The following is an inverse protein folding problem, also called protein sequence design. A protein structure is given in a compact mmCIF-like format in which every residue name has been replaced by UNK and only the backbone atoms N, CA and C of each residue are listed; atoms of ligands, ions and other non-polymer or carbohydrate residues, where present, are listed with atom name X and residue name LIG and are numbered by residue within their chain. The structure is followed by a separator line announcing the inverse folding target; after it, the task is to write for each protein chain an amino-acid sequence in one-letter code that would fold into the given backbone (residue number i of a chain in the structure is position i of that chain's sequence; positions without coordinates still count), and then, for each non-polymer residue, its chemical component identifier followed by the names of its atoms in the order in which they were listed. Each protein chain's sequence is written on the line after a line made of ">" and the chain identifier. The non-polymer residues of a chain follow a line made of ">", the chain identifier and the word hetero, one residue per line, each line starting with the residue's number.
data_IF_313827899775
#
_entry.id   IF_313827899775
#
_cell.length_a   1.000
_cell.length_b   1.000
_cell.length_c   1.000
_cell.angle_alpha   90.00
_cell.angle_beta   90.00
_cell.angle_gamma   90.00
#
_symmetry.space_group_name_H-M   'P 1'
#
loop_
_entity.id
_entity.type
_entity.pdbx_description
1 polymer ?
#
# COMPACT_ATOMS: atom_id res chain seq x y z
N UNK A 1 -8.60 -14.77 90.92
CA UNK A 1 -8.00 -13.30 90.17
C UNK A 1 -8.48 -13.53 89.09
N UNK A 2 -9.57 -12.82 88.64
CA UNK A 2 -10.05 -12.98 87.12
C UNK A 2 -9.40 -11.72 86.72
N UNK A 3 -9.23 -11.84 85.21
CA UNK A 3 -8.88 -10.79 84.26
C UNK A 3 -9.88 -11.05 83.15
N UNK A 4 -10.87 -10.23 82.92
CA UNK A 4 -11.98 -10.37 82.00
C UNK A 4 -10.95 -9.90 80.44
N UNK A 5 -10.51 -11.07 79.60
CA UNK A 5 -10.52 -9.92 78.12
C UNK A 5 -11.44 -9.63 77.06
N UNK A 6 -11.94 -8.63 77.29
CA UNK A 6 -12.58 -7.71 76.25
C UNK A 6 -12.66 -7.94 74.63
N UNK A 7 -13.16 -8.74 74.34
CA UNK A 7 -13.39 -9.25 72.45
C UNK A 7 -13.74 -7.78 72.12
N UNK A 8 -12.78 -7.55 71.33
CA UNK A 8 -13.49 -6.24 69.77
C UNK A 8 -13.85 -6.95 68.86
N UNK A 9 -14.80 -6.51 68.59
CA UNK A 9 -15.68 -7.08 66.81
C UNK A 9 -15.07 -6.03 65.69
N UNK A 10 -14.38 -7.09 65.02
CA UNK A 10 -13.91 -6.60 63.91
C UNK A 10 -15.31 -6.76 63.08
N UNK A 11 -15.36 -5.51 62.49
CA UNK A 11 -16.37 -5.25 61.23
C UNK A 11 -15.49 -6.08 59.98
N UNK A 12 -16.14 -7.19 59.60
CA UNK A 12 -16.03 -7.72 58.04
C UNK A 12 -16.22 -6.85 57.24
N UNK A 13 -15.69 -5.71 56.56
CA UNK A 13 -15.91 -4.84 55.35
C UNK A 13 -16.45 -6.03 54.33
N UNK A 14 -17.72 -5.76 53.44
CA UNK A 14 -17.64 -6.60 52.55
C UNK A 14 -17.12 -6.26 51.49
N UNK A 15 -15.90 -6.86 51.05
CA UNK A 15 -15.30 -6.86 49.75
C UNK A 15 -16.01 -7.03 48.50
N UNK A 16 -16.90 -7.58 48.39
CA UNK A 16 -17.78 -7.90 47.09
C UNK A 16 -18.43 -6.68 46.57
N UNK A 17 -18.34 -5.85 47.78
CA UNK A 17 -19.37 -4.19 47.00
C UNK A 17 -18.10 -3.53 46.69
N UNK A 18 -17.16 -3.72 46.77
CA UNK A 18 -15.78 -2.76 46.65
C UNK A 18 -15.49 -3.41 44.83
N UNK A 19 -15.30 -4.58 45.01
CA UNK A 19 -14.72 -5.40 43.63
C UNK A 19 -15.72 -4.84 42.32
N UNK A 20 -17.03 -4.97 43.04
CA UNK A 20 -17.97 -4.21 41.91
C UNK A 20 -18.24 -3.10 41.85
N UNK A 21 -17.85 -2.17 42.23
CA UNK A 21 -17.68 -1.07 42.45
C UNK A 21 -16.44 -0.21 41.63
N UNK A 22 -15.40 -0.97 42.08
CA UNK A 22 -13.93 -0.99 41.34
C UNK A 22 -13.98 -1.48 39.74
N UNK A 23 -15.29 -2.64 39.48
CA UNK A 23 -15.50 -3.28 37.92
C UNK A 23 -15.70 -2.22 37.05
N UNK A 24 -17.24 -1.75 37.75
CA UNK A 24 -18.39 -0.90 36.90
C UNK A 24 -17.22 0.65 36.66
N UNK A 25 -16.45 1.07 37.85
CA UNK A 25 -15.70 2.30 37.36
C UNK A 25 -14.37 2.05 35.97
N UNK A 26 -13.73 0.80 36.30
CA UNK A 26 -12.80 0.17 35.14
C UNK A 26 -13.71 0.10 34.07
N UNK A 27 -15.04 -0.25 33.92
CA UNK A 27 -15.31 -0.78 32.74
C UNK A 27 -15.90 0.36 32.19
N UNK A 28 -16.43 1.41 32.32
CA UNK A 28 -16.82 2.85 32.65
C UNK A 28 -15.50 3.64 31.91
N UNK A 29 -14.46 3.72 32.43
CA UNK A 29 -13.47 4.02 32.00
C UNK A 29 -12.67 3.25 30.60
N UNK A 30 -12.78 2.56 30.44
CA UNK A 30 -12.12 1.59 29.62
C UNK A 30 -13.27 1.70 28.37
N UNK A 31 -14.46 1.71 28.89
CA UNK A 31 -15.65 2.26 27.34
C UNK A 31 -15.21 3.92 27.26
N UNK A 32 -15.03 4.80 28.09
CA UNK A 32 -14.33 6.26 27.53
C UNK A 32 -13.30 5.84 27.29
N UNK A 33 -12.16 5.37 27.57
CA UNK A 33 -10.88 5.19 26.41
C UNK A 33 -11.08 4.61 25.49
N UNK A 34 -11.67 3.59 24.90
CA UNK A 34 -12.26 2.98 23.79
C UNK A 34 -13.12 3.98 22.97
N UNK A 35 -14.20 5.02 23.53
CA UNK A 35 -14.54 5.88 22.71
C UNK A 35 -14.26 7.16 22.52
N UNK A 36 -12.63 7.13 22.91
CA UNK A 36 -11.75 8.35 23.02
C UNK A 36 -11.07 8.16 21.61
N UNK A 37 -10.49 6.98 21.66
CA UNK A 37 -9.40 6.15 20.46
C UNK A 37 -10.41 6.19 19.29
N UNK A 38 -11.49 6.34 19.08
CA UNK A 38 -12.24 6.45 17.46
C UNK A 38 -12.24 7.88 17.22
N UNK A 39 -11.74 8.55 16.90
CA UNK A 39 -11.56 9.60 16.10
C UNK A 39 -9.56 10.81 15.54
N UNK A 40 -8.80 10.30 16.34
CA UNK A 40 -7.10 10.98 15.49
C UNK A 40 -6.92 10.31 14.17
N UNK A 41 -7.19 11.23 13.34
CA UNK A 41 -6.71 11.00 12.44
C UNK A 41 -5.10 10.54 12.49
N UNK A 42 -5.30 9.39 11.70
CA UNK A 42 -3.51 9.04 12.02
C UNK A 42 -2.87 9.65 10.73
N UNK A 43 -3.39 9.87 9.46
CA UNK A 43 -3.01 10.27 8.12
C UNK A 43 -2.28 11.98 8.26
N UNK A 44 -1.32 12.07 7.81
CA UNK A 44 -0.83 13.49 7.84
C UNK A 44 -0.91 13.97 6.16
N UNK A 45 -2.25 15.19 7.10
CA UNK A 45 -3.09 15.83 5.95
C UNK A 45 -1.62 16.82 5.41
N UNK A 46 -1.87 17.15 3.76
CA UNK A 46 -0.62 17.76 3.02
C UNK A 46 -1.47 19.22 2.74
N UNK A 47 -0.76 20.05 2.82
CA UNK A 47 -0.42 21.64 2.49
C UNK A 47 -0.94 21.99 1.21
N UNK A 48 -1.28 23.37 0.83
CA UNK A 48 -1.30 23.26 -0.45
C UNK A 48 -0.16 23.14 -1.49
N UNK A 49 0.86 23.68 -0.83
CA UNK A 49 2.68 23.75 -1.37
C UNK A 49 2.98 22.41 -1.12
N UNK A 50 2.70 21.56 -0.41
CA UNK A 50 3.16 20.05 -0.55
C UNK A 50 2.05 19.35 -1.31
N UNK A 51 0.97 19.17 -1.52
CA UNK A 51 0.64 19.10 -2.68
C UNK A 51 0.80 19.41 -4.15
N UNK A 52 1.72 20.41 -3.81
CA UNK A 52 2.23 20.51 -5.74
C UNK A 52 3.72 20.14 -5.58
N UNK A 53 4.28 19.55 -4.65
CA UNK A 53 5.23 18.70 -4.85
C UNK A 53 5.21 17.52 -5.10
N UNK A 54 4.00 16.47 -4.35
CA UNK A 54 3.41 15.68 -4.61
C UNK A 54 3.07 15.49 -5.79
N UNK A 55 2.53 16.13 -6.64
CA UNK A 55 1.90 16.51 -8.07
C UNK A 55 3.39 16.28 -8.97
N UNK A 56 4.42 16.99 -8.44
CA UNK A 56 5.59 17.27 -9.34
C UNK A 56 6.40 15.83 -9.01
N UNK A 57 6.64 15.35 -7.84
CA UNK A 57 7.02 14.02 -7.72
C UNK A 57 6.04 12.59 -8.48
N UNK A 58 5.20 12.87 -8.35
CA UNK A 58 4.05 11.51 -8.95
C UNK A 58 4.21 11.71 -10.34
N UNK A 59 4.26 12.72 -11.10
CA UNK A 59 4.57 12.76 -12.03
C UNK A 59 5.74 12.39 -12.88
N UNK A 60 6.64 12.78 -12.12
CA UNK A 60 8.41 12.40 -12.95
C UNK A 60 8.16 10.67 -12.09
N UNK A 61 7.73 10.70 -11.19
CA UNK A 61 7.30 8.72 -11.09
C UNK A 61 6.73 8.33 -12.15
N UNK A 62 5.61 8.59 -12.79
CA UNK A 62 5.01 8.40 -13.56
C UNK A 62 5.92 8.11 -15.09
N UNK A 63 6.44 9.51 -15.72
CA UNK A 63 7.65 9.82 -16.66
C UNK A 63 8.91 7.73 -16.41
N UNK A 64 8.87 7.80 -15.40
CA UNK A 64 10.23 7.14 -15.32
C UNK A 64 9.54 6.01 -15.88
N UNK A 65 8.14 5.17 -15.81
CA UNK A 65 7.70 3.97 -16.23
C UNK A 65 6.65 4.24 -17.74
N UNK A 66 6.44 5.63 -17.97
CA UNK A 66 6.80 5.88 -19.63
C UNK A 66 7.64 5.73 -20.23
N UNK A 67 8.87 5.91 -19.93
CA UNK A 67 10.36 6.03 -20.59
C UNK A 67 10.64 4.47 -20.88
N UNK A 68 10.50 3.77 -19.71
CA UNK A 68 11.00 2.34 -19.32
C UNK A 68 10.88 1.36 -20.15
N UNK A 69 9.35 1.66 -20.76
CA UNK A 69 7.95 0.33 -21.64
C UNK A 69 8.72 0.12 -22.58
N UNK A 70 9.92 1.15 -23.30
CA UNK A 70 10.28 0.87 -24.25
C UNK A 70 12.01 0.01 -24.82
N UNK A 71 12.30 -0.40 -22.88
CA UNK A 71 13.09 -1.24 -23.02
C UNK A 71 13.08 -2.26 -22.74
N UNK A 72 11.84 -2.88 -21.99
CA UNK A 72 10.81 -3.93 -21.90
C UNK A 72 10.96 -4.92 -22.72
N UNK A 73 11.80 -5.72 -23.20
CA UNK A 73 12.13 -6.38 -24.45
C UNK A 73 12.82 -7.78 -23.93
N UNK A 74 12.48 -8.86 -24.93
CA UNK A 74 13.13 -10.07 -24.66
C UNK A 74 14.80 -10.08 -24.93
N UNK A 75 15.63 -10.99 -23.79
CA UNK A 75 16.83 -10.66 -23.65
C UNK A 75 17.28 -9.42 -23.05
N UNK A 76 16.87 -8.34 -22.03
CA UNK A 76 16.80 -7.45 -21.30
C UNK A 76 17.07 -7.67 -20.11
N UNK A 77 18.30 -7.53 -19.19
CA UNK A 77 18.34 -8.33 -17.93
C UNK A 77 17.30 -7.06 -16.45
N UNK A 78 16.95 -7.68 -15.82
CA UNK A 78 16.27 -6.45 -14.60
C UNK A 78 17.25 -6.03 -14.17
N UNK A 79 18.74 -6.05 -14.07
CA UNK A 79 19.62 -5.12 -14.00
C UNK A 79 19.89 -3.83 -15.05
N UNK A 80 19.84 -4.05 -16.50
CA UNK A 80 20.02 -3.57 -17.22
C UNK A 80 18.67 -2.30 -17.03
N UNK A 81 17.33 -2.80 -17.13
CA UNK A 81 16.46 -1.89 -16.46
C UNK A 81 16.22 -0.66 -15.53
N UNK A 82 17.16 -1.64 -14.07
CA UNK A 82 17.06 -0.90 -13.08
C UNK A 82 18.28 0.00 -13.43
N UNK A 83 19.24 -0.23 -13.96
CA UNK A 83 19.78 1.17 -14.73
C UNK A 83 19.92 2.27 -15.46
N UNK A 84 18.81 1.80 -16.57
CA UNK A 84 18.41 2.59 -16.95
C UNK A 84 17.40 3.81 -16.65
N UNK A 85 16.79 3.16 -15.20
CA UNK A 85 15.73 4.04 -14.27
C UNK A 85 17.03 4.77 -13.41
N UNK A 86 17.80 4.07 -12.89
CA UNK A 86 18.26 4.79 -12.43
C UNK A 86 19.13 5.98 -12.97
N UNK A 87 20.04 5.96 -13.58
CA UNK A 87 20.48 7.44 -15.07
C UNK A 87 19.18 8.31 -15.41
N UNK A 88 18.47 7.54 -15.62
CA UNK A 88 16.52 8.93 -15.98
C UNK A 88 16.65 9.41 -14.58
N UNK A 89 16.38 8.69 -13.60
CA UNK A 89 15.94 9.70 -12.44
C UNK A 89 16.68 10.44 -12.46
N UNK A 90 18.09 10.12 -12.07
CA UNK A 90 19.61 11.03 -11.29
C UNK A 90 19.78 11.96 -12.38
N UNK A 91 20.01 11.50 -13.23
CA UNK A 91 20.67 12.70 -14.40
C UNK A 91 19.48 13.60 -15.42
N UNK A 92 19.05 12.82 -15.72
CA UNK A 92 17.78 13.46 -16.62
C UNK A 92 16.87 14.32 -15.76
N UNK A 93 16.04 13.69 -14.77
CA UNK A 93 14.97 14.29 -13.26
C UNK A 93 15.32 14.89 -12.53
N UNK A 94 16.97 14.52 -12.14
CA UNK A 94 17.26 15.60 -11.07
C UNK A 94 16.89 14.94 -9.76
N UNK A 95 15.90 13.33 -9.69
CA UNK A 95 15.48 12.99 -8.91
C UNK A 95 16.27 12.05 -7.92
N UNK A 96 16.22 12.14 -6.60
CA UNK A 96 17.10 10.60 -6.13
C UNK A 96 15.43 9.12 -5.93
N UNK A 97 16.41 8.08 -6.34
CA UNK A 97 15.44 6.82 -6.41
C UNK A 97 15.43 6.41 -5.00
N UNK A 98 14.56 6.43 -4.74
CA UNK A 98 14.01 6.54 -3.33
C UNK A 98 14.38 4.88 -2.59
N UNK A 99 14.25 3.85 -3.30
CA UNK A 99 14.26 2.05 -2.77
C UNK A 99 15.48 2.19 -2.84
N UNK A 100 16.62 2.91 -3.64
CA UNK A 100 17.93 2.73 -3.38
C UNK A 100 18.65 3.23 -1.84
N UNK A 101 19.21 1.77 -0.75
CA UNK A 101 19.59 2.37 0.47
C UNK A 101 18.38 1.91 1.58
N UNK A 102 17.33 1.72 1.41
CA UNK A 102 16.14 2.25 1.99
C UNK A 102 16.29 0.82 2.83
N UNK A 103 15.55 0.84 4.11
CA UNK A 103 15.04 -0.58 4.99
C UNK A 103 16.52 -1.31 5.37
N UNK A 104 15.75 -2.22 5.90
CA UNK A 104 17.24 -2.91 6.60
C UNK A 104 16.91 -4.69 6.40
N UNK A 105 18.07 -5.22 5.64
CA UNK A 105 19.24 -4.66 5.11
C UNK A 105 18.71 -3.93 4.28
N UNK A 106 19.51 -2.59 3.58
CA UNK A 106 19.36 -1.45 2.62
C UNK A 106 18.90 -2.67 1.27
N UNK A 107 17.96 -1.86 0.89
CA UNK A 107 17.34 -2.13 -0.97
C UNK A 107 18.58 -1.83 -1.63
N UNK A 108 19.58 -2.48 -2.32
CA UNK A 108 20.62 -2.35 -3.49
C UNK A 108 20.04 -1.95 -4.88
N UNK A 109 19.07 -1.57 -4.97
CA UNK A 109 18.82 -1.16 -6.69
C UNK A 109 17.86 0.06 -6.77
N UNK A 110 17.75 0.36 -7.98
CA UNK A 110 16.89 1.97 -7.27
C UNK A 110 15.32 1.84 -7.73
N UNK A 111 15.05 0.56 -8.04
CA UNK A 111 13.49 0.01 -8.94
C UNK A 111 13.64 -1.23 -8.29
N UNK A 112 12.03 -1.40 -8.47
CA UNK A 112 11.71 -2.84 -7.91
C UNK A 112 11.16 -3.82 -9.30
N UNK A 113 11.86 -5.03 -9.48
CA UNK A 113 11.34 -5.73 -11.09
C UNK A 113 11.02 -7.26 -10.74
N UNK A 114 9.43 -7.28 -10.54
CA UNK A 114 8.84 -8.48 -9.73
C UNK A 114 8.14 -9.13 -11.07
N UNK A 115 8.84 -10.28 -11.53
CA UNK A 115 8.98 -11.25 -12.17
C UNK A 115 8.05 -12.43 -12.57
N UNK A 116 6.80 -12.59 -12.96
CA UNK A 116 5.73 -13.52 -13.32
C UNK A 116 5.27 -13.96 -11.60
N UNK A 117 6.23 -14.83 -11.30
CA UNK A 117 5.18 -14.99 -9.62
C UNK A 117 5.92 -14.23 -8.45
N UNK A 118 6.42 -13.58 -8.49
CA UNK A 118 7.08 -12.73 -7.64
C UNK A 118 5.97 -11.51 -7.34
N UNK A 119 5.58 -11.41 -6.36
CA UNK A 119 4.43 -10.44 -5.81
C UNK A 119 4.92 -9.00 -6.22
N UNK A 120 6.09 -8.77 -5.20
CA UNK A 120 6.72 -7.09 -4.91
C UNK A 120 8.23 -6.87 -4.21
N UNK A 121 8.67 -6.07 -4.36
CA UNK A 121 9.81 -6.20 -3.55
C UNK A 121 10.93 -7.02 -4.67
N UNK A 122 11.25 -7.25 -6.02
CA UNK A 122 11.69 -8.00 -6.99
C UNK A 122 13.20 -7.68 -6.98
N UNK A 123 14.24 -8.09 -6.45
CA UNK A 123 15.70 -7.21 -6.75
C UNK A 123 16.11 -7.28 -8.37
N UNK A 124 16.20 -6.38 -9.04
CA UNK A 124 16.98 -6.42 -10.21
C UNK A 124 18.19 -7.14 -10.39
N UNK A 125 18.13 -8.08 -11.10
CA UNK A 125 19.35 -8.75 -11.50
C UNK A 125 19.73 -9.31 -12.89
N UNK A 126 20.81 -10.60 -13.32
CA UNK A 126 21.17 -10.70 -14.46
C UNK A 126 20.02 -11.59 -15.16
N UNK A 127 18.99 -11.52 -14.53
CA UNK A 127 17.98 -12.49 -14.75
C UNK A 127 17.05 -11.96 -16.14
N UNK A 128 17.49 -12.16 -17.43
CA UNK A 128 16.93 -12.13 -18.73
C UNK A 128 15.46 -12.58 -18.86
N UNK A 129 14.99 -11.27 -19.74
CA UNK A 129 13.81 -11.53 -19.88
C UNK A 129 13.45 -12.39 -20.66
N UNK A 130 12.09 -12.97 -20.98
CA UNK A 130 11.85 -14.00 -21.86
C UNK A 130 10.44 -13.43 -22.81
N UNK A 131 9.95 -14.22 -23.97
CA UNK A 131 8.75 -14.08 -24.31
C UNK A 131 7.65 -14.92 -23.41
N UNK A 132 6.62 -14.27 -23.08
CA UNK A 132 5.30 -14.09 -22.31
C UNK A 132 5.82 -13.53 -20.69
N UNK A 133 6.83 -13.03 -20.32
CA UNK A 133 7.15 -12.91 -19.58
C UNK A 133 6.47 -11.52 -19.00
N UNK A 134 5.53 -11.69 -17.66
CA UNK A 134 5.01 -10.13 -17.62
C UNK A 134 5.81 -9.37 -16.15
N UNK A 135 6.16 -8.27 -16.16
CA UNK A 135 7.08 -7.94 -14.68
C UNK A 135 6.12 -6.53 -14.90
N UNK A 136 6.18 -6.38 -13.31
CA UNK A 136 6.09 -5.42 -12.74
C UNK A 136 7.31 -4.73 -12.64
N UNK A 137 7.32 -3.21 -12.68
CA UNK A 137 8.14 -2.18 -12.51
C UNK A 137 7.50 -1.44 -11.29
N UNK A 138 8.04 -0.89 -9.96
CA UNK A 138 7.74 -0.23 -8.96
C UNK A 138 8.74 1.13 -9.28
N UNK A 139 8.45 2.21 -8.93
CA UNK A 139 9.28 2.93 -9.40
C UNK A 139 9.11 4.14 -8.11
N UNK A 140 9.68 4.62 -6.95
CA UNK A 140 9.60 5.94 -6.29
C UNK A 140 10.60 6.89 -6.70
N UNK A 141 10.33 8.23 -6.66
CA UNK A 141 11.10 9.12 -6.97
C UNK A 141 11.10 9.89 -5.63
N UNK A 142 11.67 10.66 -5.28
CA UNK A 142 12.25 11.80 -4.33
C UNK A 142 12.50 13.37 -4.95
N UNK A 143 11.36 13.65 -5.16
CA UNK A 143 11.84 15.74 -5.99
C UNK A 143 11.18 16.49 -4.63
N UNK A 144 12.19 17.14 -4.17
CA UNK A 144 12.42 18.37 -3.55
C UNK A 144 11.64 18.19 -1.68
N UNK A 145 12.11 16.78 -1.31
CA UNK A 145 11.82 15.99 -0.20
C UNK A 145 10.75 15.46 0.16
N UNK A 146 9.87 15.59 -1.47
CA UNK A 146 8.74 14.37 -1.41
C UNK A 146 8.85 13.48 -2.49
N UNK A 147 7.79 12.38 -2.15
CA UNK A 147 8.04 11.42 -2.49
C UNK A 147 6.74 11.44 -3.62
N UNK A 148 7.01 10.29 -5.20
CA UNK A 148 5.76 9.75 -6.09
C UNK A 148 6.01 8.55 -6.42
N UNK A 149 5.23 7.78 -5.79
CA UNK A 149 5.77 6.31 -6.33
C UNK A 149 4.14 5.54 -6.97
N UNK A 150 4.44 4.65 -7.76
CA UNK A 150 3.79 3.90 -8.89
C UNK A 150 4.49 2.64 -9.42
N UNK A 151 3.53 1.80 -9.75
CA UNK A 151 4.59 0.56 -10.31
C UNK A 151 3.03 0.32 -11.72
N UNK A 152 3.85 -0.57 -12.42
CA UNK A 152 3.05 -0.86 -13.77
C UNK A 152 3.56 -1.99 -14.09
N UNK A 153 2.32 -2.98 -14.77
CA UNK A 153 3.16 -4.45 -15.37
C UNK A 153 3.00 -4.24 -16.92
N UNK A 154 4.21 -4.90 -17.38
CA UNK A 154 5.12 -4.83 -18.64
C UNK A 154 4.92 -6.63 -18.96
N UNK A 155 4.44 -6.81 -20.45
CA UNK A 155 4.89 -7.88 -21.17
C UNK A 155 5.70 -8.10 -22.18
N UNK A 156 6.43 -9.33 -21.71
CA UNK A 156 7.50 -9.21 -23.09
C UNK A 156 6.84 -10.20 -24.09
N UNK A 157 6.94 -9.70 -25.64
CA UNK A 157 5.83 -9.98 -26.51
C UNK A 157 4.69 -10.08 -25.81
N UNK A 158 4.19 -11.87 -26.46
CA UNK A 158 2.67 -11.62 -25.94
C UNK A 158 2.43 -12.49 -24.88
N UNK A 159 1.44 -12.01 -23.77
CA UNK A 159 1.09 -12.99 -22.61
C UNK A 159 0.27 -13.91 -22.96
N UNK A 160 0.45 -15.24 -21.99
CA UNK A 160 -0.66 -16.19 -22.05
C UNK A 160 -2.01 -15.59 -21.82
N UNK A 161 -3.18 -16.28 -21.93
CA UNK A 161 -4.13 -15.38 -21.71
C UNK A 161 -4.25 -15.69 -20.33
N UNK A 162 -3.72 -16.34 -19.78
CA UNK A 162 -3.98 -16.31 -17.90
C UNK A 162 -3.29 -15.19 -17.35
N UNK A 163 -1.98 -14.72 -17.73
CA UNK A 163 -1.02 -13.48 -17.51
C UNK A 163 -1.94 -11.71 -17.96
N UNK A 164 -2.57 -12.18 -19.28
CA UNK A 164 -3.08 -11.11 -19.73
C UNK A 164 -4.55 -10.72 -19.01
N UNK A 165 -4.91 -11.72 -18.39
CA UNK A 165 -6.44 -11.77 -18.08
C UNK A 165 -6.00 -11.41 -16.14
N UNK A 166 -5.34 -11.81 -16.07
CA UNK A 166 -4.44 -11.18 -14.40
C UNK A 166 -4.36 -10.28 -14.23
N UNK A 167 -3.01 -9.49 -15.30
CA UNK A 167 -3.02 -7.87 -15.54
C UNK A 167 -4.12 -7.13 -15.35
N UNK A 168 -4.82 -7.64 -16.59
CA UNK A 168 -6.21 -6.74 -16.45
C UNK A 168 -7.12 -6.76 -15.41
N UNK A 169 -7.19 -7.80 -14.68
CA UNK A 169 -8.21 -7.42 -13.79
C UNK A 169 -7.14 -7.03 -12.41
N UNK A 170 -6.32 -6.92 -12.32
CA UNK A 170 -5.13 -6.66 -11.79
C UNK A 170 -5.94 -4.83 -11.31
N UNK A 171 -5.58 -4.32 -12.44
CA UNK A 171 -5.73 -3.02 -12.88
C UNK A 171 -7.16 -2.42 -12.55
N UNK A 172 -8.41 -3.20 -13.49
CA UNK A 172 -9.27 -3.10 -13.17
C UNK A 172 -9.52 -2.99 -11.49
N UNK A 173 -8.88 -4.05 -10.82
CA UNK A 173 -9.74 -4.21 -9.07
C UNK A 173 -8.49 -2.26 -8.54
N UNK A 174 -7.04 -2.04 -8.88
CA UNK A 174 -6.78 -0.84 -8.67
C UNK A 174 -8.26 0.33 -9.04
N UNK A 175 -8.77 0.30 -10.42
CA UNK A 175 -9.64 1.06 -10.40
C UNK A 175 -11.07 1.27 -9.90
N UNK A 176 -11.28 0.00 -9.58
CA UNK A 176 -12.62 -0.07 -8.96
C UNK A 176 -12.46 0.56 -7.26
N UNK A 177 -10.99 0.55 -6.83
CA UNK A 177 -10.49 1.38 -4.99
C UNK A 177 -10.65 2.91 -5.53
N UNK A 178 -9.83 3.06 -6.43
CA UNK A 178 -9.54 4.80 -7.27
C UNK A 178 -10.98 5.43 -7.31
N UNK A 179 -11.84 4.56 -7.60
CA UNK A 179 -13.33 5.34 -7.93
C UNK A 179 -14.16 5.34 -6.49
N UNK A 180 -13.55 4.55 -5.35
CA UNK A 180 -14.44 4.97 -4.17
C UNK A 180 -13.88 6.52 -3.34
N UNK A 181 -12.91 6.41 -3.60
CA UNK A 181 -11.84 7.73 -3.01
C UNK A 181 -12.74 8.86 -3.33
N UNK A 182 -13.11 9.26 -1.98
CA UNK A 182 -13.46 10.68 -1.48
C UNK A 182 -13.59 10.91 -0.13
N UNK A 183 -13.98 12.13 0.47
CA UNK A 183 -14.00 12.85 1.89
C UNK A 183 -15.29 11.93 2.41
N UNK A 184 -14.76 11.40 3.35
CA UNK A 184 -15.92 10.82 4.54
C UNK A 184 -16.02 9.24 3.92
N UNK A 185 -15.78 8.48 3.25
CA UNK A 185 -15.56 7.21 2.76
C UNK A 185 -14.50 6.68 3.76
N UNK A 186 -14.21 5.22 3.99
CA UNK A 186 -13.37 4.92 4.93
C UNK A 186 -12.34 3.92 3.83
N UNK A 187 -11.35 3.39 4.45
CA UNK A 187 -10.06 2.56 3.93
C UNK A 187 -10.93 1.20 3.35
N UNK A 188 -11.68 0.68 4.47
CA UNK A 188 -12.30 -0.56 4.02
C UNK A 188 -13.31 -0.57 2.95
N UNK A 189 -14.07 0.45 2.87
CA UNK A 189 -14.74 0.18 1.50
C UNK A 189 -13.69 0.38 0.36
N UNK A 190 -13.20 0.69 0.42
CA UNK A 190 -11.74 0.95 -0.65
C UNK A 190 -11.04 -0.73 -1.01
N UNK A 191 -10.74 -1.42 0.32
CA UNK A 191 -10.44 -2.24 0.19
C UNK A 191 -11.54 -3.59 -0.40
N UNK A 192 -12.38 -3.02 0.36
CA UNK A 192 -13.94 -4.03 -0.03
C UNK A 192 -13.88 -3.97 -1.48
N UNK A 193 -13.82 -3.18 -2.03
CA UNK A 193 -14.12 -2.79 -3.55
C UNK A 193 -13.23 -3.71 -4.30
N UNK A 194 -11.83 -3.87 -4.02
CA UNK A 194 -10.79 -3.99 -4.84
C UNK A 194 -11.16 -5.63 -4.38
N UNK A 195 -11.11 -5.68 -3.89
CA UNK A 195 -11.35 -7.35 -3.02
C UNK A 195 -12.37 -8.38 -3.54
N UNK A 196 -13.94 -7.68 -3.68
CA UNK A 196 -14.96 -8.00 -4.45
C UNK A 196 -14.52 -8.66 -5.96
N UNK A 197 -14.09 -7.06 -6.46
CA UNK A 197 -13.54 -7.52 -8.00
C UNK A 197 -12.73 -8.63 -8.24
N UNK A 198 -11.70 -8.54 -8.07
CA UNK A 198 -10.69 -9.95 -7.71
C UNK A 198 -11.39 -11.22 -7.00
N UNK A 199 -11.63 -11.25 -6.51
CA UNK A 199 -12.36 -12.57 -5.95
C UNK A 199 -13.39 -12.89 -6.91
N UNK A 200 -14.71 -12.16 -7.79
CA UNK A 200 -15.63 -12.53 -8.78
C UNK A 200 -14.85 -13.32 -10.35
N UNK A 201 -13.44 -12.68 -9.88
CA UNK A 201 -12.77 -13.15 -11.04
C UNK A 201 -11.93 -14.56 -11.08
N UNK A 202 -12.43 -15.13 -9.79
CA UNK A 202 -11.25 -16.21 -9.08
C UNK A 202 -9.75 -15.87 -8.53
N UNK A 203 -9.61 -14.96 -8.54
CA UNK A 203 -8.31 -14.04 -7.76
C UNK A 203 -8.05 -14.36 -6.52
N UNK A 204 -7.37 -13.79 -5.99
CA UNK A 204 -6.85 -14.13 -4.23
C UNK A 204 -5.86 -12.39 -4.33
N UNK A 205 -6.43 -11.78 -3.59
CA UNK A 205 -5.67 -10.72 -2.88
C UNK A 205 -4.49 -11.10 -1.77
N UNK A 206 -3.46 -10.62 -1.91
CA UNK A 206 -2.13 -10.52 -1.11
C UNK A 206 -2.40 -9.86 0.33
N UNK A 207 -2.08 -10.08 1.54
CA UNK A 207 -3.17 -9.67 2.57
C UNK A 207 -1.76 -8.93 3.93
N UNK A 208 -0.44 -9.94 3.39
CA UNK A 208 0.89 -9.19 3.77
C UNK A 208 1.32 -7.55 3.54
N UNK A 209 0.99 -6.86 2.47
CA UNK A 209 1.09 -6.21 2.07
C UNK A 209 0.54 -5.13 1.54
N UNK A 210 0.51 -3.65 2.06
CA UNK A 210 -0.89 -2.76 1.96
C UNK A 210 0.23 -1.41 1.05
N UNK A 211 -1.08 -0.56 0.21
CA UNK A 211 -1.14 0.42 0.24
C UNK A 211 -0.52 1.76 1.46
N UNK A 212 -0.30 2.79 1.39
CA UNK A 212 0.57 3.50 2.38
C UNK A 212 0.39 5.16 2.20
N UNK A 213 -0.29 5.30 3.35
CA UNK A 213 0.13 7.26 3.33
C UNK A 213 1.49 7.54 2.80
N UNK A 214 1.50 8.50 2.36
CA UNK A 214 3.09 9.35 0.94
C UNK A 214 3.28 10.55 1.44
N UNK A 215 4.29 11.00 1.35
CA UNK A 215 4.43 12.56 1.47
C UNK A 215 5.89 13.08 1.44
N UNK A 216 6.76 13.70 3.03
CA UNK A 216 7.58 13.33 2.97
C UNK A 216 8.68 12.62 3.17
N UNK A 217 7.75 11.71 3.56
CA UNK A 217 8.42 10.42 4.13
C UNK A 217 7.92 9.32 2.76
N UNK A 218 8.95 8.26 2.56
CA UNK A 218 8.25 7.15 1.45
C UNK A 218 7.02 6.13 1.96
N UNK A 219 6.82 5.85 3.76
CA UNK A 219 6.26 5.20 4.17
C UNK A 219 5.64 6.30 5.06
N UNK A 220 4.60 6.56 5.09
CA UNK A 220 3.65 7.04 6.21
C UNK A 220 2.15 6.49 6.48
N UNK A 221 1.59 6.78 7.69
CA UNK A 221 0.30 6.19 8.26
C UNK A 221 -0.55 6.59 7.56
N UNK A 222 -1.98 6.45 6.88
CA UNK A 222 -2.14 5.40 6.94
C UNK A 222 -1.94 3.62 6.74
N UNK A 223 -1.91 2.90 6.64
CA UNK A 223 -1.80 1.56 6.21
C UNK A 223 -3.19 1.13 5.40
N UNK A 224 -3.32 1.23 4.08
CA UNK A 224 -4.45 0.74 2.55
C UNK A 224 -4.66 -0.47 2.44
N UNK A 225 -5.13 -1.49 3.40
CA UNK A 225 -5.32 -2.94 2.96
C UNK A 225 -6.56 -2.87 1.48
N UNK A 226 -5.99 -3.99 0.65
CA UNK A 226 -6.71 -3.75 -0.46
C UNK A 226 -8.07 -5.06 -0.78
N UNK A 227 -8.30 -5.55 0.89
CA UNK A 227 -9.15 -5.85 1.41
C UNK A 227 -9.64 -5.55 2.57
N UNK A 228 -11.37 -6.05 3.15
CA UNK A 228 -11.87 -5.30 3.83
C UNK A 228 -13.34 -5.29 4.35
N UNK A 229 -13.75 -4.91 5.18
CA UNK A 229 -15.42 -4.85 5.38
C UNK A 229 -15.78 -3.62 5.08
N UNK A 230 -16.65 -3.04 4.68
CA UNK A 230 -17.57 -1.87 4.23
C UNK A 230 -17.49 -1.15 5.72
N UNK A 231 -17.72 -0.12 5.77
CA UNK A 231 -17.52 1.53 7.01
C UNK A 231 -16.52 1.09 8.00
N UNK A 232 -15.28 0.56 7.73
CA UNK A 232 -14.19 -0.25 8.52
C UNK A 232 -12.85 1.10 8.05
N UNK A 233 -11.94 0.94 9.40
CA UNK A 233 -10.92 1.91 8.75
C UNK A 233 -10.94 3.31 8.88
N UNK A 234 -9.89 4.26 8.72
CA UNK A 234 -9.90 5.53 8.58
C UNK A 234 -10.69 5.98 7.83
N UNK A 235 -11.13 7.25 7.71
CA UNK A 235 -12.18 8.00 7.50
C UNK A 235 -11.21 9.16 6.75
N UNK A 236 -11.28 8.95 5.45
CA UNK A 236 -10.61 9.69 4.49
C UNK A 236 -11.32 11.24 4.37
N UNK A 237 -10.62 12.31 4.32
CA UNK A 237 -10.22 13.47 3.96
C UNK A 237 -9.77 14.40 3.25
N UNK A 238 -10.07 15.27 2.89
CA UNK A 238 -9.42 16.19 2.20
C UNK A 238 -8.01 16.22 2.19
N UNK A 239 -6.76 16.39 1.49
CA UNK A 239 -5.36 16.44 1.49
C UNK A 239 -4.84 15.39 2.00
N UNK A 240 -5.68 13.94 2.44
CA UNK A 240 -4.80 13.02 2.31
C UNK A 240 -3.97 12.62 1.07
N UNK A 241 -2.65 12.23 1.33
CA UNK A 241 -1.97 11.41 0.14
C UNK A 241 -1.69 10.25 0.97
N UNK A 242 -1.88 9.32 -0.73
CA UNK A 242 -1.21 7.65 0.15
C UNK A 242 -1.91 7.11 -1.56
N UNK A 243 -0.67 5.63 -1.27
CA UNK A 243 -0.82 4.37 -2.40
C UNK A 243 -2.43 3.41 -2.56
N UNK A 244 -2.43 3.40 -3.53
CA UNK A 244 -3.72 1.82 -3.96
C UNK A 244 -2.67 0.81 -5.06
N UNK A 245 -2.18 -0.06 -4.33
CA UNK A 245 -1.07 -1.00 -4.73
C UNK A 245 -1.81 -2.79 -4.85
N UNK A 246 -2.58 -2.59 -5.25
CA UNK A 246 -3.44 -4.05 -5.22
C UNK A 246 -2.64 -5.60 -5.52
N UNK A 247 -2.10 -6.16 -4.99
CA UNK A 247 -1.23 -7.49 -5.57
C UNK A 247 -2.32 -8.45 -5.56
N UNK A 248 -2.35 -9.19 -6.80
CA UNK A 248 -3.23 -10.02 -6.93
C UNK A 248 -3.01 -11.52 -7.79
N UNK A 249 -2.88 -12.69 -7.27
CA UNK A 249 -2.39 -13.77 -7.60
C UNK A 249 -3.56 -14.63 -8.27
N UNK A 250 -2.70 -15.11 -9.33
CA UNK A 250 -4.09 -16.19 -9.99
C UNK A 250 -4.28 -17.66 -9.50
N UNK A 251 -3.08 -18.17 -8.08
CA UNK A 251 -3.68 -19.14 -7.44
C UNK A 251 -3.83 -18.26 -5.89
N UNK A 252 -3.65 -18.94 -5.03
CA UNK A 252 -3.63 -18.88 -3.39
C UNK A 252 -2.82 -17.88 -2.88
N UNK A 253 -3.18 -17.05 -2.15
CA UNK A 253 -3.12 -15.50 -1.67
C UNK A 253 -1.77 -15.61 -0.48
N UNK A 254 -1.22 -16.42 0.08
CA UNK A 254 -0.26 -16.74 0.56
C UNK A 254 1.42 -16.26 -0.01
N UNK A 255 1.85 -15.49 0.99
CA UNK A 255 3.19 -15.32 0.25
C UNK A 255 4.69 -16.04 0.78
N UNK A 256 5.49 -15.74 0.39
CA UNK A 256 7.16 -16.10 0.91
C UNK A 256 8.06 -15.04 0.51
N UNK A 257 8.84 -14.67 1.53
CA UNK A 257 9.98 -14.04 1.52
C UNK A 257 11.15 -14.65 1.27
N UNK A 258 12.17 -14.50 0.39
CA UNK A 258 13.24 -15.36 -0.18
C UNK A 258 13.67 -15.02 0.67
N UNK A 259 15.22 -15.51 0.79
CA UNK A 259 16.78 -15.58 1.48
C UNK A 259 17.34 -14.02 1.42
N UNK A 260 16.94 -13.32 0.29
CA UNK A 260 17.50 -12.07 0.25
C UNK A 260 17.01 -11.03 1.18
N UNK A 261 16.26 -11.52 1.83
CA UNK A 261 14.73 -10.42 3.01
C UNK A 261 14.18 -9.71 2.36
N UNK A 262 13.96 -9.55 0.97
CA UNK A 262 13.26 -8.37 0.04
C UNK A 262 12.06 -9.02 -0.90
N UNK A 263 12.65 -9.92 -1.73
CA UNK A 263 11.44 -10.50 -2.95
C UNK A 263 10.56 -11.36 -2.46
N UNK A 264 9.67 -10.93 -2.46
CA UNK A 264 7.97 -11.70 -2.33
C UNK A 264 7.77 -12.18 -3.60
N UNK A 265 7.72 -13.99 -2.96
CA UNK A 265 6.91 -14.65 -4.14
C UNK A 265 5.60 -15.41 -3.74
N UNK A 266 4.50 -15.70 -4.76
CA UNK A 266 3.88 -16.54 -4.59
C UNK A 266 3.91 -18.19 -3.68
N UNK A 267 3.43 -18.45 -2.84
CA UNK A 267 3.68 -19.80 -2.07
C UNK A 267 3.71 -20.81 -3.53
N UNK A 268 2.26 -20.92 -3.54
CA UNK A 268 2.23 -21.91 -4.88
C UNK A 268 2.86 -21.61 -6.16
N UNK A 269 3.73 -20.84 -6.13
CA UNK A 269 4.19 -20.41 -7.67
C UNK A 269 3.36 -19.81 -9.06
N UNK A 270 2.31 -19.20 -8.72
CA UNK A 270 1.50 -18.91 -9.17
C UNK A 270 1.78 -18.19 -9.72
N UNK A 271 1.35 -16.77 -10.97
CA UNK A 271 1.78 -15.67 -11.52
C UNK A 271 0.97 -14.51 -10.66
N UNK A 272 1.37 -13.45 -10.37
CA UNK A 272 0.89 -12.38 -9.30
C UNK A 272 1.01 -10.90 -10.33
N UNK A 273 0.44 -9.95 -10.26
CA UNK A 273 0.46 -8.84 -10.71
C UNK A 273 -0.22 -8.00 -9.82
N UNK A 274 0.74 -6.45 -9.96
CA UNK A 274 0.75 -5.60 -9.56
C UNK A 274 0.53 -4.56 -10.04
N UNK A 275 -0.65 -3.35 -10.25
CA UNK A 275 -0.42 -2.09 -10.56
C UNK A 275 -0.95 -1.06 -9.22
N UNK A 276 -0.29 0.14 -9.14
CA UNK A 276 -0.51 1.64 -8.48
C UNK A 276 -0.50 2.91 -8.58
N UNK A 277 -0.78 3.58 -7.69
CA UNK A 277 -1.03 5.17 -8.17
C UNK A 277 -0.72 5.62 -6.58
N UNK A 278 -0.27 6.29 -6.30
CA UNK A 278 -0.09 8.18 -5.07
C UNK A 278 -1.73 8.68 -5.76
N UNK A 279 -2.59 8.99 -5.06
CA UNK A 279 -3.87 9.43 -5.01
C UNK A 279 -3.59 10.77 -3.76
N UNK A 280 -4.48 11.35 -4.67
CA UNK A 280 -4.63 12.92 -3.35
C UNK A 280 -6.28 12.57 -3.50
N UNK A 281 -6.78 12.98 -1.96
CA UNK A 281 -8.26 12.90 -1.60
C UNK A 281 -8.39 14.41 -1.94
N UNK A 282 -9.19 14.64 -2.59
CA UNK A 282 -9.53 15.89 -3.06
C UNK A 282 -11.07 16.63 -2.32
N UNK A 283 -11.29 18.08 -2.54
CA UNK A 283 -13.06 18.25 -1.65
C UNK A 283 -13.93 16.96 -2.30
N UNK A 284 -13.88 17.15 -3.38
CA UNK A 284 -14.97 15.88 -3.96
C UNK A 284 -14.78 14.89 -4.60
N UNK A 285 -13.18 14.32 -4.65
CA UNK A 285 -13.18 13.23 -5.28
C UNK A 285 -11.65 12.92 -4.91
N UNK A 286 -11.34 12.64 -5.93
CA UNK A 286 -9.32 11.75 -5.50
C UNK A 286 -8.70 12.69 -6.91
N UNK A 287 -7.56 12.87 -6.83
CA UNK A 287 -6.99 13.07 -8.11
C UNK A 287 -5.49 11.93 -8.09
N UNK A 288 -5.04 11.67 -9.23
CA UNK A 288 -4.63 10.50 -9.46
C UNK A 288 -3.57 11.55 -9.98
N UNK A 289 -1.88 11.03 -9.09
CA UNK A 289 -0.51 11.83 -9.03
C UNK A 289 -0.05 11.27 -9.91
N UNK A 290 0.16 10.21 -10.12
CA UNK A 290 1.07 9.10 -10.98
C UNK A 290 0.02 8.80 -12.20
N UNK A 291 -0.92 9.21 -12.48
CA UNK A 291 -1.20 8.66 -13.82
C UNK A 291 -0.63 8.73 -14.82
N UNK A 292 -0.24 8.07 -15.81
CA UNK A 292 0.25 7.94 -17.43
C UNK A 292 -0.93 7.73 -18.48
N UNK A 293 -0.19 8.73 -19.70
CA UNK A 293 -0.87 8.60 -20.92
C UNK A 293 -1.91 7.29 -21.34
N UNK A 294 -1.45 6.16 -21.18
CA UNK A 294 -1.62 5.15 -21.86
C UNK A 294 -3.17 4.97 -21.13
N UNK A 295 -3.72 5.00 -19.92
CA UNK A 295 -4.28 4.70 -18.69
C UNK A 295 -5.55 5.44 -19.40
N UNK A 296 -7.09 4.58 -19.43
CA UNK A 296 -8.12 4.13 -19.53
C UNK A 296 -9.01 5.15 -18.01
N UNK A 297 -8.49 5.98 -17.15
CA UNK A 297 -9.33 6.84 -16.09
C UNK A 297 -9.08 8.00 -16.20
N UNK A 298 -10.01 8.65 -15.99
CA UNK A 298 -9.62 10.13 -15.60
C UNK A 298 -8.72 10.80 -14.37
N UNK A 299 -7.53 11.28 -14.67
CA UNK A 299 -6.77 11.59 -13.66
C UNK A 299 -7.42 12.84 -12.48
N UNK A 300 -9.07 13.56 -12.79
CA UNK A 300 -9.37 14.21 -11.52
C UNK A 300 -10.64 13.01 -11.77
N UNK A 301 -11.35 12.77 -10.34
CA UNK A 301 -12.26 12.18 -10.09
C UNK A 301 -13.31 12.95 -9.45
N UNK A 302 -14.34 12.96 -9.77
CA UNK A 302 -15.81 14.17 -9.07
C UNK A 302 -17.32 13.21 -8.70
N UNK A 303 -17.57 12.95 -7.40
CA UNK A 303 -18.79 12.36 -7.07
C UNK A 303 -19.74 13.57 -6.48
#
# INVERSE_FOLDING_TARGET
>A
MNSKFKKSKFTVLNYSALAGYIAKRYNTLIRLIVFSRNNTLSATIKTTDEIEKMRVAGRLAADVLQMIGEYVKKGVTTNELDQICHDYIVNVQNCIPAPLNYGNPPFPKSICTSVNHVICHGIPADKQLKDGDSVNIDVTVIKDGYHGDTSKMFVVGEPSIMAGRLIRVTQESLYKGIRMVKPGVRLGDIGHAIQQYAESHNYSIVREYCGHGIGANFHEEPQVVHYGRPNTGETLVEGMCFTIEPMINAGKRYSKILPDQWTVVTKDRSLSAQWEHTLLVTANGVEILTLRDDEEIDRVINH
#
